data_IF_280520356694
#
_entry.id   IF_280520356694
#
_cell.length_a   1.000
_cell.length_b   1.000
_cell.length_c   1.000
_cell.angle_alpha   90.00
_cell.angle_beta   90.00
_cell.angle_gamma   90.00
#
_symmetry.space_group_name_H-M   'P 1'
#
loop_
_entity.id
_entity.type
_entity.pdbx_description
1 polymer ?
#
# COMPACT_ATOMS: atom_id res chain seq x y z
N UNK A 1 -25.05 15.58 -9.92
CA UNK A 1 -24.68 15.50 -8.78
C UNK A 1 -25.10 14.01 -8.25
N UNK A 2 -25.97 13.15 -9.31
CA UNK A 2 -26.59 11.99 -9.78
C UNK A 2 -25.34 10.94 -9.63
N UNK A 3 -24.43 11.52 -10.55
CA UNK A 3 -23.37 10.09 -10.98
C UNK A 3 -21.99 10.00 -10.19
N UNK A 4 -21.69 11.25 -9.10
CA UNK A 4 -20.79 10.91 -8.10
C UNK A 4 -21.56 9.64 -7.58
N UNK A 5 -22.17 9.95 -6.89
CA UNK A 5 -23.37 9.21 -5.74
C UNK A 5 -23.31 7.72 -6.56
N UNK A 6 -23.31 7.65 -8.05
CA UNK A 6 -23.47 6.50 -8.71
C UNK A 6 -22.24 5.88 -8.45
N UNK A 7 -21.12 6.09 -8.83
CA UNK A 7 -19.61 5.77 -9.03
C UNK A 7 -19.26 5.36 -7.36
N UNK A 8 -19.53 6.21 -6.59
CA UNK A 8 -18.96 5.85 -5.04
C UNK A 8 -19.82 4.44 -4.69
N UNK A 9 -20.96 4.50 -4.92
CA UNK A 9 -22.16 3.01 -4.69
C UNK A 9 -21.55 1.62 -5.60
N UNK A 10 -20.93 1.85 -6.91
CA UNK A 10 -20.13 1.07 -7.76
C UNK A 10 -18.77 0.59 -7.37
N UNK A 11 -18.33 1.75 -6.44
CA UNK A 11 -16.65 1.33 -6.45
C UNK A 11 -16.63 0.95 -4.84
N UNK A 12 -17.81 0.64 -4.06
CA UNK A 12 -17.90 -0.04 -2.88
C UNK A 12 -17.10 -1.42 -2.87
N UNK A 13 -17.81 -2.10 -3.38
CA UNK A 13 -17.78 -3.71 -3.90
C UNK A 13 -16.31 -4.10 -4.22
N UNK A 14 -15.09 -3.52 -5.48
CA UNK A 14 -14.56 -3.30 -5.73
C UNK A 14 -13.27 -2.64 -4.20
N UNK A 15 -13.75 -1.34 -3.81
CA UNK A 15 -12.57 -1.57 -3.13
C UNK A 15 -12.62 -2.47 -1.50
N UNK A 16 -13.43 -3.10 -1.45
CA UNK A 16 -13.52 -4.19 -0.34
C UNK A 16 -12.54 -5.11 -0.58
N UNK A 17 -12.43 -5.76 -1.74
CA UNK A 17 -11.67 -6.60 -2.52
C UNK A 17 -10.72 -6.51 -2.60
N UNK A 18 -10.02 -4.50 -3.32
CA UNK A 18 -8.61 -4.26 -2.93
C UNK A 18 -8.19 -4.39 -1.67
N UNK A 19 -8.78 -3.72 -0.83
CA UNK A 19 -8.33 -3.72 0.74
C UNK A 19 -8.17 -4.97 1.10
N UNK A 20 -9.36 -6.57 0.83
CA UNK A 20 -8.85 -7.40 1.55
C UNK A 20 -7.15 -7.97 0.55
N UNK A 21 -7.17 -7.60 -0.55
CA UNK A 21 -5.94 -7.81 -1.28
C UNK A 21 -4.63 -7.22 -0.91
N UNK A 22 -4.76 -6.08 -0.54
CA UNK A 22 -3.77 -4.92 0.00
C UNK A 22 -2.59 -5.48 1.29
N UNK A 23 -3.73 -5.96 2.42
CA UNK A 23 -3.48 -6.31 3.63
C UNK A 23 -2.34 -7.42 3.46
N UNK A 24 -2.70 -8.46 3.01
CA UNK A 24 -1.62 -9.13 3.01
C UNK A 24 -0.54 -9.17 2.07
N UNK A 25 -0.84 -8.59 0.98
CA UNK A 25 0.64 -8.12 0.25
C UNK A 25 1.63 -7.31 0.77
N UNK A 26 1.57 -6.37 1.48
CA UNK A 26 1.69 -5.16 2.41
C UNK A 26 2.74 -5.89 2.96
N UNK A 27 1.80 -6.62 4.21
CA UNK A 27 2.90 -7.26 5.10
C UNK A 27 3.70 -8.16 4.57
N UNK A 28 3.62 -9.15 3.30
CA UNK A 28 4.50 -9.83 2.82
C UNK A 28 5.26 -9.33 2.27
N UNK A 29 5.43 -7.84 1.95
CA UNK A 29 6.37 -6.89 0.75
C UNK A 29 7.38 -6.72 2.26
N UNK A 30 6.55 -6.12 3.24
CA UNK A 30 7.49 -5.95 4.12
C UNK A 30 8.74 -6.71 5.00
N UNK A 31 7.97 -8.84 4.90
CA UNK A 31 8.65 -9.02 5.67
C UNK A 31 9.48 -10.15 4.82
N UNK A 32 9.78 -9.84 3.48
CA UNK A 32 10.15 -9.98 2.48
C UNK A 32 11.39 -8.54 2.88
N UNK A 33 11.49 -7.61 3.08
CA UNK A 33 12.30 -6.72 3.41
C UNK A 33 13.08 -6.62 4.45
N UNK A 34 12.81 -7.97 5.39
CA UNK A 34 13.49 -7.46 6.72
C UNK A 34 13.05 -6.64 7.75
N UNK A 35 11.61 -6.24 6.99
CA UNK A 35 10.89 -5.41 8.56
C UNK A 35 9.90 -6.28 9.02
N UNK A 36 9.58 -5.80 10.49
CA UNK A 36 8.54 -6.38 11.17
C UNK A 36 6.70 -6.31 9.80
N UNK A 37 5.98 -6.61 10.04
CA UNK A 37 4.41 -6.30 9.14
C UNK A 37 3.97 -5.00 9.63
N UNK A 38 4.23 -4.64 10.80
CA UNK A 38 3.50 -3.09 11.53
C UNK A 38 3.98 -2.02 10.31
N UNK A 39 5.43 -2.52 9.62
CA UNK A 39 5.93 -1.10 8.98
C UNK A 39 5.17 -1.04 7.67
N UNK A 40 4.84 -2.26 7.42
CA UNK A 40 4.46 -2.58 6.03
C UNK A 40 2.99 -1.86 6.10
N UNK A 41 1.89 -1.97 7.04
CA UNK A 41 0.84 -1.88 7.19
C UNK A 41 0.66 0.38 7.19
N UNK A 42 1.60 0.33 8.73
CA UNK A 42 1.70 2.05 8.31
C UNK A 42 2.25 2.73 6.91
N UNK A 43 2.90 1.98 6.59
CA UNK A 43 3.66 2.62 5.20
C UNK A 43 2.39 2.43 4.27
N UNK A 44 1.70 1.76 4.13
CA UNK A 44 0.61 1.53 2.99
C UNK A 44 -0.49 2.35 3.24
N UNK A 45 -1.20 2.60 4.28
CA UNK A 45 -1.71 3.85 4.97
C UNK A 45 -1.28 4.79 4.30
N UNK A 46 -0.15 4.97 5.22
CA UNK A 46 0.05 6.84 4.73
C UNK A 46 0.42 7.36 3.30
N UNK A 47 1.24 6.11 2.79
CA UNK A 47 1.32 5.76 1.18
C UNK A 47 -0.15 6.24 0.61
N UNK A 48 -0.82 5.30 1.02
CA UNK A 48 -2.39 5.09 0.45
C UNK A 48 -2.99 7.17 0.92
N UNK A 49 -2.94 7.27 1.50
CA UNK A 49 -3.86 8.77 1.94
C UNK A 49 -2.86 9.81 1.13
N UNK A 50 -1.54 9.45 1.28
CA UNK A 50 -0.87 10.99 0.64
C UNK A 50 -1.00 10.68 -0.89
N UNK A 51 -0.86 9.69 -1.44
CA UNK A 51 -0.78 9.45 -2.89
C UNK A 51 -2.77 9.21 -3.47
N UNK A 52 -3.62 9.51 -2.61
CA UNK A 52 -4.94 9.32 -2.82
C UNK A 52 -5.27 10.83 -2.66
N UNK A 53 -4.95 11.79 -1.88
CA UNK A 53 -5.33 13.15 -2.00
C UNK A 53 -4.24 13.71 -3.24
N UNK A 54 -3.33 13.31 -3.53
CA UNK A 54 -2.47 14.53 -4.46
C UNK A 54 -2.46 13.76 -5.41
N UNK A 55 -2.94 12.52 -5.41
CA UNK A 55 -2.70 12.17 -7.12
C UNK A 55 -3.98 12.19 -7.77
N UNK A 56 -3.53 12.03 -9.29
CA UNK A 56 -4.94 12.18 -10.12
C UNK A 56 -5.45 10.53 -11.15
N UNK A 57 -4.49 9.86 -10.34
CA UNK A 57 -5.13 8.68 -11.29
C UNK A 57 -6.51 7.98 -10.57
N UNK A 58 -7.26 7.66 -10.61
CA UNK A 58 -8.44 6.72 -10.46
C UNK A 58 -8.59 5.25 -9.94
N UNK A 59 -7.72 4.61 -10.35
CA UNK A 59 -7.41 3.39 -9.91
C UNK A 59 -5.94 3.09 -9.47
N UNK A 60 -5.02 3.61 -9.42
CA UNK A 60 -3.95 4.02 -8.18
C UNK A 60 -3.81 3.77 -7.22
N UNK A 61 -3.02 2.85 -7.10
CA UNK A 61 -3.21 2.11 -5.45
C UNK A 61 -1.63 2.35 -4.82
N UNK A 62 -1.55 2.84 -3.47
CA UNK A 62 -0.48 3.61 -3.30
C UNK A 62 0.44 2.61 -1.95
N UNK A 63 1.27 2.23 -1.87
CA UNK A 63 1.86 0.80 -0.78
C UNK A 63 3.35 0.78 -0.84
N UNK A 64 4.12 -0.44 -0.32
CA UNK A 64 5.27 -0.75 -0.21
C UNK A 64 5.47 -1.57 -1.71
N UNK A 65 6.16 -0.91 -2.42
CA UNK A 65 6.69 -1.34 -3.83
C UNK A 65 7.66 -2.86 -3.55
N UNK A 66 6.94 -4.28 -4.27
CA UNK A 66 8.15 -4.95 -4.21
C UNK A 66 9.02 -4.91 -4.74
N UNK A 67 9.09 -4.11 -6.06
CA UNK A 67 10.51 -4.24 -6.64
C UNK A 67 11.53 -3.08 -5.86
N UNK A 68 10.67 -2.13 -4.78
CA UNK A 68 11.91 -1.59 -4.25
C UNK A 68 12.53 -2.54 -2.95
N UNK A 69 11.77 -3.07 -2.50
CA UNK A 69 12.07 -4.11 -1.62
C UNK A 69 13.32 -5.12 -1.27
N UNK A 70 13.63 -5.49 -2.39
CA UNK A 70 14.72 -6.24 -2.55
C UNK A 70 16.37 -4.59 -2.03
N UNK A 71 15.84 -3.11 -2.77
CA UNK A 71 16.88 -2.21 -2.03
C UNK A 71 16.65 -2.44 -1.03
N UNK A 72 15.39 -2.09 -0.45
CA UNK A 72 15.31 -1.72 1.55
C UNK A 72 16.23 -3.12 2.09
N UNK A 73 15.61 -4.70 1.31
CA UNK A 73 16.45 -5.85 2.14
C UNK A 73 17.71 -5.20 2.09
N UNK A 74 18.64 -4.71 0.95
CA UNK A 74 19.90 -4.85 1.40
C UNK A 74 20.28 -3.61 2.22
N UNK A 75 19.83 -2.41 2.55
CA UNK A 75 19.38 -1.48 3.06
C UNK A 75 19.77 -1.45 4.57
N UNK A 76 18.48 -3.09 4.92
CA UNK A 76 18.44 -2.90 6.22
C UNK A 76 19.52 -3.81 6.87
N UNK A 77 20.20 -4.76 5.52
CA UNK A 77 21.26 -5.81 6.13
C UNK A 77 22.83 -4.32 6.47
N UNK A 78 22.54 -3.68 5.38
CA UNK A 78 23.73 -2.30 5.36
C UNK A 78 23.81 -1.60 6.33
N UNK A 79 22.74 -1.11 7.10
CA UNK A 79 23.03 -0.53 8.24
C UNK A 79 22.11 -0.61 9.68
N UNK A 80 21.69 -2.18 9.32
CA UNK A 80 20.73 -2.17 11.04
C UNK A 80 22.09 -2.67 11.58
N UNK A 81 22.33 -2.04 12.63
CA UNK A 81 23.33 -2.19 13.20
C UNK A 81 23.35 -3.19 15.36
N UNK A 82 22.24 -4.11 14.21
CA UNK A 82 21.85 -4.75 15.47
C UNK A 82 21.43 -6.15 15.32
#
# INVERSE_FOLDING_TARGET
MNDKLRSIVKDFPPSIVVFLIALPLSMGIARASGMPASLGLITAGVGGVIAGVLGGAPLVIAGPSAGLSVLLLEWVIAFRTD
#
